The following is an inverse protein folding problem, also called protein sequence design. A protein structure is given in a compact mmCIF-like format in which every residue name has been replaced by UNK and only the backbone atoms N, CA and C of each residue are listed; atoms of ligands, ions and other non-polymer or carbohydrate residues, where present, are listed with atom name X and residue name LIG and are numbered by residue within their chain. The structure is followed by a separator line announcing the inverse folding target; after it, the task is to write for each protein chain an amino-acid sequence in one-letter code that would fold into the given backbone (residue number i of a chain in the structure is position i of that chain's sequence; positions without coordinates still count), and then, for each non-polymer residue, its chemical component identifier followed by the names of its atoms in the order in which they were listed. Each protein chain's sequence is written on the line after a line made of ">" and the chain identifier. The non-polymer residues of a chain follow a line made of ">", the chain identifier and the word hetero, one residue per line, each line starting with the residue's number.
data_IF_000026976679
#
_entry.id   IF_000026976679
#
_cell.length_a   1.000
_cell.length_b   1.000
_cell.length_c   1.000
_cell.angle_alpha   90.00
_cell.angle_beta   90.00
_cell.angle_gamma   90.00
#
_symmetry.space_group_name_H-M   'P 1'
#
loop_
_entity.id
_entity.type
_entity.pdbx_description
1 polymer ?
#
# COMPACT_ATOMS: atom_id res chain seq x y z
N UNK A 1 12.59 27.47 -9.12
CA UNK A 1 13.24 26.59 -10.42
C UNK A 1 13.14 25.06 -9.59
N UNK A 2 13.27 24.36 -10.58
CA UNK A 2 13.17 22.63 -10.60
C UNK A 2 14.69 22.73 -10.26
N UNK A 3 14.47 21.54 -8.78
CA UNK A 3 16.26 21.69 -8.49
C UNK A 3 17.09 20.93 -8.99
N UNK A 4 16.83 20.18 -10.28
CA UNK A 4 17.45 19.41 -11.45
C UNK A 4 16.75 19.76 -12.83
N UNK A 5 17.26 20.53 -13.02
CA UNK A 5 16.41 20.89 -14.96
C UNK A 5 16.69 19.88 -15.61
N UNK A 6 18.14 19.17 -15.70
CA UNK A 6 18.08 18.14 -16.68
C UNK A 6 17.01 17.02 -16.37
N UNK A 7 16.23 16.82 -15.09
CA UNK A 7 15.45 15.70 -15.43
C UNK A 7 14.17 15.86 -15.78
N UNK A 8 14.14 17.02 -16.48
CA UNK A 8 13.17 17.41 -17.25
C UNK A 8 13.20 17.33 -18.80
N UNK A 9 14.31 17.60 -19.08
CA UNK A 9 13.83 16.70 -20.83
C UNK A 9 13.32 15.25 -21.12
N UNK A 10 12.99 15.77 -22.55
CA UNK A 10 12.44 14.25 -22.83
C UNK A 10 13.04 13.37 -22.62
N UNK A 11 12.40 12.15 -21.99
CA UNK A 11 13.73 10.49 -22.06
C UNK A 11 14.78 10.38 -21.01
N UNK A 12 15.36 11.64 -20.11
CA UNK A 12 15.50 12.13 -18.85
C UNK A 12 14.99 10.83 -17.72
N UNK A 13 14.09 10.66 -17.94
CA UNK A 13 13.30 9.61 -16.68
C UNK A 13 12.47 8.59 -17.18
N UNK A 14 12.91 7.34 -17.33
CA UNK A 14 12.17 5.98 -17.97
C UNK A 14 11.51 5.85 -16.30
N UNK A 15 10.09 5.06 -16.72
CA UNK A 15 9.06 4.54 -15.82
C UNK A 15 9.25 2.97 -15.75
N UNK A 16 9.77 2.33 -15.01
CA UNK A 16 10.07 1.04 -15.16
C UNK A 16 9.36 0.18 -14.38
N UNK A 17 7.94 -0.59 -15.04
CA UNK A 17 7.11 -1.06 -14.48
C UNK A 17 7.22 -2.92 -13.80
N UNK A 18 7.74 -2.84 -12.43
CA UNK A 18 7.32 -3.96 -11.95
C UNK A 18 6.34 -4.95 -11.15
N UNK A 19 6.08 -5.86 -11.75
CA UNK A 19 5.17 -6.36 -11.42
C UNK A 19 5.51 -7.52 -9.98
N UNK A 20 4.94 -7.54 -9.22
CA UNK A 20 5.32 -8.35 -7.78
C UNK A 20 4.40 -9.17 -7.45
N UNK A 21 5.07 -10.23 -6.24
CA UNK A 21 3.95 -11.13 -5.95
C UNK A 21 3.43 -10.77 -5.64
N UNK A 22 2.64 -9.84 -4.67
CA UNK A 22 1.40 -8.82 -4.30
C UNK A 22 0.06 -8.89 -5.26
N UNK A 23 1.16 -8.09 -6.67
CA UNK A 23 0.40 -8.20 -7.59
C UNK A 23 -0.81 -9.28 -8.34
N UNK A 24 0.57 -10.61 -7.87
CA UNK A 24 -0.35 -11.82 -8.55
C UNK A 24 -1.06 -12.69 -7.55
N UNK A 25 -1.02 -12.62 -6.67
CA UNK A 25 -1.69 -13.09 -5.23
C UNK A 25 -2.92 -12.68 -5.32
N UNK A 26 -4.29 -12.39 -6.02
CA UNK A 26 -5.58 -11.60 -5.26
C UNK A 26 -6.30 -12.96 -4.76
N UNK A 27 -6.16 -14.01 -4.81
CA UNK A 27 -7.50 -15.24 -4.63
C UNK A 27 -7.12 -15.26 -3.17
N UNK A 28 -6.26 -15.01 -1.92
CA UNK A 28 -6.15 -15.41 -0.83
C UNK A 28 -5.87 -14.19 0.50
N UNK A 29 -6.05 -14.16 1.34
CA UNK A 29 -6.18 -13.24 2.54
C UNK A 29 -4.39 -12.45 2.15
N UNK A 30 -4.20 -11.65 2.54
CA UNK A 30 -2.85 -11.44 2.74
C UNK A 30 -2.09 -11.47 4.16
N UNK A 31 -2.89 -11.95 5.16
CA UNK A 31 -2.70 -12.47 6.28
C UNK A 31 -2.10 -13.61 6.23
N UNK A 32 -2.58 -14.36 5.14
CA UNK A 32 -2.25 -15.69 5.41
C UNK A 32 -1.12 -16.23 3.93
N UNK A 33 -0.74 -15.33 3.26
CA UNK A 33 0.09 -15.59 2.38
C UNK A 33 1.33 -15.88 2.64
N UNK A 34 1.99 -14.75 4.03
CA UNK A 34 3.11 -15.46 4.19
C UNK A 34 4.35 -14.76 3.69
N UNK A 35 5.58 -14.09 4.10
CA UNK A 35 6.66 -13.66 3.83
C UNK A 35 6.46 -12.40 3.60
N UNK A 36 8.08 -11.93 3.91
CA UNK A 36 7.97 -10.27 3.97
C UNK A 36 8.09 -9.44 2.84
N UNK A 37 7.26 -8.38 2.52
CA UNK A 37 7.81 -7.66 1.10
C UNK A 37 7.32 -8.01 -0.10
N UNK A 38 5.87 -8.33 0.60
CA UNK A 38 5.04 -8.65 -1.22
C UNK A 38 5.03 -8.07 -1.90
N UNK A 39 4.70 -6.46 -1.54
CA UNK A 39 5.09 -5.81 -2.83
C UNK A 39 6.25 -4.92 -2.86
N UNK A 40 7.26 -5.14 -2.36
CA UNK A 40 8.03 -4.49 -2.69
C UNK A 40 10.10 -5.41 -2.78
N UNK A 41 9.81 -6.51 -2.77
CA UNK A 41 10.63 -7.94 -3.35
C UNK A 41 11.50 -7.45 -4.69
N UNK A 42 10.69 -7.79 -5.63
CA UNK A 42 10.76 -7.74 -6.81
C UNK A 42 11.25 -6.25 -7.39
N UNK A 43 11.48 -5.37 -6.70
CA UNK A 43 11.60 -3.72 -6.78
C UNK A 43 12.91 -3.57 -6.28
N UNK A 44 13.00 -4.21 -4.77
CA UNK A 44 14.05 -4.26 -4.41
C UNK A 44 15.31 -4.87 -4.71
N UNK A 45 14.95 -6.21 -5.43
CA UNK A 45 15.84 -7.02 -6.41
C UNK A 45 16.24 -5.80 -7.27
N UNK A 46 15.12 -5.39 -8.60
CA UNK A 46 15.79 -4.16 -9.20
C UNK A 46 16.50 -3.23 -9.08
N UNK A 47 16.52 -2.94 -7.70
CA UNK A 47 17.40 -1.76 -7.60
C UNK A 47 19.11 -2.16 -7.24
N UNK A 48 19.03 -3.86 -6.39
CA UNK A 48 20.08 -4.00 -5.93
C UNK A 48 20.62 -4.82 -7.39
N UNK A 49 20.32 -5.17 -8.77
CA UNK A 49 20.85 -5.65 -9.60
C UNK A 49 20.94 -4.29 -10.50
N UNK A 50 21.02 -3.36 -9.73
CA UNK A 50 20.58 -2.19 -10.83
C UNK A 50 20.04 -2.15 -12.00
N UNK A 51 19.07 -3.13 -12.09
CA UNK A 51 17.79 -2.39 -13.48
C UNK A 51 16.72 -1.67 -13.23
N UNK A 52 17.06 -0.42 -11.82
CA UNK A 52 16.10 0.86 -12.07
C UNK A 52 17.64 1.45 -10.34
N UNK A 53 17.46 3.17 -10.91
CA UNK A 53 18.28 3.35 -9.91
C UNK A 53 17.84 3.80 -8.88
N UNK A 54 16.08 4.30 -8.62
CA UNK A 54 15.16 4.51 -7.63
C UNK A 54 13.90 3.83 -7.36
N UNK A 55 13.73 3.47 -6.29
CA UNK A 55 12.17 3.03 -6.38
C UNK A 55 11.07 3.77 -5.48
N UNK A 56 9.53 3.70 -6.17
CA UNK A 56 8.78 4.79 -5.30
C UNK A 56 7.84 3.65 -4.45
N UNK A 57 7.87 3.88 -3.23
CA UNK A 57 6.52 2.57 -2.94
C UNK A 57 5.87 3.64 -1.98
N UNK A 58 4.55 2.95 -1.78
CA UNK A 58 3.47 3.71 -0.45
C UNK A 58 4.09 3.10 0.64
N UNK A 59 4.40 4.25 1.90
CA UNK A 59 5.73 3.96 2.84
C UNK A 59 4.85 2.65 3.44
N UNK A 60 3.60 2.88 3.60
CA UNK A 60 2.83 1.15 4.32
C UNK A 60 3.08 0.25 4.44
N UNK A 61 3.55 -0.11 2.81
CA UNK A 61 3.65 -1.48 2.56
C UNK A 61 5.69 -1.69 1.75
N UNK A 62 6.12 -0.34 2.80
CA UNK A 62 7.76 -0.92 3.23
C UNK A 62 7.70 -1.85 4.39
N UNK A 63 8.74 -3.05 3.99
CA UNK A 63 9.09 -3.62 5.42
C UNK A 63 9.52 -2.61 6.47
N UNK A 64 10.06 -2.90 7.80
CA UNK A 64 10.53 -2.16 8.68
C UNK A 64 11.82 -2.70 8.95
N UNK A 65 12.47 -3.55 8.06
CA UNK A 65 13.82 -4.14 7.74
C UNK A 65 14.31 -3.82 6.25
N UNK A 66 14.43 -2.95 5.53
CA UNK A 66 15.40 -2.71 4.80
C UNK A 66 16.07 -3.81 4.03
N UNK A 67 16.20 -4.29 2.96
CA UNK A 67 17.37 -5.27 2.85
C UNK A 67 18.79 -4.55 2.33
N UNK A 68 19.52 -5.05 2.64
CA UNK A 68 20.58 -5.36 2.76
C UNK A 68 21.25 -3.79 1.23
N UNK A 69 22.44 -3.16 1.51
CA UNK A 69 22.66 -2.19 0.34
C UNK A 69 21.72 -1.42 -0.26
N UNK A 70 20.48 -1.45 0.15
CA UNK A 70 19.59 -0.56 0.12
C UNK A 70 19.16 0.65 1.29
N UNK A 71 18.78 1.83 0.60
CA UNK A 71 18.50 2.71 1.74
C UNK A 71 16.88 4.03 1.57
N UNK A 72 16.44 4.43 2.50
CA UNK A 72 15.61 5.00 2.39
C UNK A 72 15.52 6.65 3.11
N UNK A 73 16.09 7.60 2.43
CA UNK A 73 17.08 8.30 2.41
C UNK A 73 15.55 9.58 2.28
N UNK A 74 14.17 9.49 1.55
CA UNK A 74 13.13 10.44 1.00
C UNK A 74 12.06 9.85 1.47
N UNK A 75 11.19 11.11 1.58
CA UNK A 75 10.02 10.97 1.96
C UNK A 75 9.21 12.23 1.53
N UNK A 76 8.36 12.20 0.79
CA UNK A 76 7.72 13.56 -0.07
C UNK A 76 6.72 13.54 1.02
N UNK A 77 6.28 15.04 1.24
CA UNK A 77 5.12 15.78 1.87
C UNK A 77 3.97 14.63 1.86
N UNK A 78 3.55 14.57 3.15
CA UNK A 78 2.44 13.32 3.86
C UNK A 78 1.21 13.93 3.06
N UNK A 79 0.62 12.97 2.39
CA UNK A 79 -1.05 13.50 2.21
C UNK A 79 -1.72 12.96 3.06
N UNK A 80 -3.39 13.12 3.31
CA UNK A 80 -4.11 12.81 3.91
C UNK A 80 -4.04 11.29 4.47
N UNK A 81 -4.10 11.25 5.85
CA UNK A 81 -3.71 9.80 6.38
C UNK A 81 -4.98 9.13 6.44
N UNK A 82 -6.05 9.54 6.68
CA UNK A 82 -7.25 9.13 7.13
C UNK A 82 -7.97 8.39 5.90
N UNK A 83 -8.93 7.22 7.12
CA UNK A 83 -9.13 6.24 6.42
C UNK A 83 -10.76 7.02 5.71
N UNK A 84 -11.23 6.50 4.32
CA UNK A 84 -12.48 7.05 3.66
C UNK A 84 -13.31 6.12 3.92
N UNK A 85 -14.73 6.32 4.48
CA UNK A 85 -16.28 5.37 4.31
C UNK A 85 -16.70 5.62 2.87
N UNK A 86 -16.78 4.36 2.27
CA UNK A 86 -17.20 4.21 0.53
C UNK A 86 -18.62 3.57 1.04
N UNK A 87 -19.59 4.04 0.43
CA UNK A 87 -20.66 3.15 0.43
C UNK A 87 -21.72 3.90 -0.58
N UNK A 88 -22.74 3.21 -1.14
CA UNK A 88 -23.76 3.58 -1.77
C UNK A 88 -25.06 3.64 -1.35
N UNK A 89 -25.29 3.04 -0.01
CA UNK A 89 -26.26 3.27 0.57
C UNK A 89 -27.00 4.24 2.15
N UNK A 90 -25.19 3.72 2.21
CA UNK A 90 -25.33 5.11 3.99
C UNK A 90 -24.01 6.39 3.44
N UNK A 91 -24.23 7.21 4.71
CA UNK A 91 -23.19 8.65 3.84
C UNK A 91 -21.99 8.37 5.59
N UNK A 92 -22.65 7.27 6.24
CA UNK A 92 -21.58 7.22 7.56
C UNK A 92 -21.77 5.59 7.73
N UNK A 93 -20.88 5.12 8.96
CA UNK A 93 -20.93 3.82 9.61
C UNK A 93 -21.66 3.34 10.15
N UNK A 94 -22.29 4.98 10.79
CA UNK A 94 -23.15 4.71 12.19
C UNK A 94 -24.67 4.97 11.73
N UNK A 95 -24.76 4.94 10.09
CA UNK A 95 -26.00 4.92 9.83
C UNK A 95 -26.75 3.27 8.62
N UNK A 96 -25.38 2.19 9.20
CA UNK A 96 -25.36 1.46 8.53
C UNK A 96 -26.49 -0.17 9.47
N UNK A 97 -27.41 -0.41 8.98
CA UNK A 97 -28.18 -1.66 9.39
C UNK A 97 -27.48 -2.33 10.39
N UNK A 98 -27.42 -2.86 11.27
CA UNK A 98 -26.99 -3.64 12.47
C UNK A 98 -27.38 -5.45 11.42
N UNK A 99 -25.83 -5.65 11.39
CA UNK A 99 -25.33 -7.11 10.55
C UNK A 99 -24.92 -6.93 9.40
N UNK A 100 -24.82 -5.00 8.61
CA UNK A 100 -24.53 -4.86 7.41
C UNK A 100 -22.92 -5.77 7.27
N UNK A 101 -22.39 -5.55 5.89
CA UNK A 101 -21.03 -6.06 6.00
C UNK A 101 -20.25 -5.42 5.56
N UNK A 102 -19.16 -5.08 5.91
CA UNK A 102 -18.27 -4.25 5.74
C UNK A 102 -16.91 -4.95 4.86
N UNK A 103 -16.50 -4.66 3.66
CA UNK A 103 -15.60 -5.61 3.41
C UNK A 103 -13.77 -4.74 3.68
N UNK A 104 -12.95 -5.57 4.18
CA UNK A 104 -11.47 -5.04 4.29
C UNK A 104 -10.52 -6.07 4.75
N UNK A 105 -9.41 -6.36 4.03
CA UNK A 105 -8.35 -7.38 4.17
C UNK A 105 -7.85 -6.71 5.70
N UNK A 106 -7.74 -6.01 5.88
CA UNK A 106 -7.01 -4.81 6.94
C UNK A 106 -7.38 -5.07 7.90
N UNK A 107 -6.52 -5.96 8.72
CA UNK A 107 -6.62 -6.33 10.58
C UNK A 107 -6.72 -5.40 11.36
N UNK A 108 -5.91 -3.76 11.14
CA UNK A 108 -6.02 -3.02 11.55
C UNK A 108 -7.36 -1.98 11.63
N UNK A 109 -7.94 -1.99 10.34
CA UNK A 109 -9.67 -1.83 10.41
C UNK A 109 -10.40 -2.54 10.59
N UNK A 110 -10.61 -3.87 11.06
CA UNK A 110 -11.23 -5.03 11.13
C UNK A 110 -11.33 -4.68 12.79
N UNK A 111 -10.16 -4.46 13.39
CA UNK A 111 -9.86 -4.34 14.99
C UNK A 111 -10.72 -3.60 15.20
N UNK A 112 -10.76 -1.90 14.33
CA UNK A 112 -10.92 -0.81 14.73
C UNK A 112 -12.61 -0.54 14.90
N UNK A 113 -12.66 -1.11 13.61
CA UNK A 113 -14.26 -1.13 13.96
C UNK A 113 -15.88 -1.75 14.16
N UNK A 114 -14.91 -3.24 14.31
CA UNK A 114 -15.72 -3.83 15.42
C UNK A 114 -15.47 -3.93 16.71
N UNK A 115 -14.24 -2.99 17.22
CA UNK A 115 -14.40 -2.13 18.24
C UNK A 115 -15.54 -1.20 18.97
N UNK A 116 -15.86 -0.58 18.02
CA UNK A 116 -16.82 0.57 17.96
C UNK A 116 -18.23 0.37 17.18
N UNK A 117 -18.18 -0.17 16.13
CA UNK A 117 -19.40 -1.20 16.02
C UNK A 117 -19.95 -2.50 15.43
N UNK A 118 -20.01 -3.05 16.76
CA UNK A 118 -20.12 -4.35 17.45
C UNK A 118 -21.62 -5.00 16.33
N UNK A 119 -22.04 -4.34 16.14
CA UNK A 119 -22.98 -4.86 15.29
C UNK A 119 -22.90 -5.10 13.29
N UNK A 120 -21.21 -4.88 13.19
CA UNK A 120 -21.35 -4.96 11.98
C UNK A 120 -20.73 -6.25 11.33
N UNK A 121 -20.71 -7.00 9.96
CA UNK A 121 -19.62 -7.97 10.16
C UNK A 121 -18.84 -7.88 8.95
N UNK A 122 -18.09 -8.28 9.43
CA UNK A 122 -16.49 -7.86 7.99
C UNK A 122 -16.41 -9.23 7.28
N UNK A 123 -16.18 -8.49 6.11
CA UNK A 123 -15.76 -9.67 4.83
C UNK A 123 -14.00 -9.57 4.58
N UNK A 124 -13.71 -10.14 3.74
CA UNK A 124 -12.35 -10.25 3.43
C UNK A 124 -12.20 -10.80 1.75
#
# INVERSE_FOLDING_TARGET
>A
MAAHSELAEEGAIQIVVIKTTGDKILTQPLADIGGKGLFTKEIDEALLNGDIDIAVHSMKDVPTYLPDKTILPCNLPREDVRDAFISLTAASLSELPAGSIVGTASLRRKSQLLHRYKSLNMFN
#
